data_IF_171260734688
#
_entry.id   IF_171260734688
#
_cell.length_a   1.000
_cell.length_b   1.000
_cell.length_c   1.000
_cell.angle_alpha   90.00
_cell.angle_beta   90.00
_cell.angle_gamma   90.00
#
_symmetry.space_group_name_H-M   'P 1'
#
loop_
_entity.id
_entity.type
_entity.pdbx_description
1 polymer ?
#
# COMPACT_ATOMS: atom_id res chain seq x y z
N UNK A 1 -2.84 -7.14 6.36
CA UNK A 1 -2.09 -7.75 5.52
C UNK A 1 -2.51 -9.47 5.71
N UNK A 2 -1.64 -10.02 7.01
CA UNK A 2 -1.88 -11.22 7.28
C UNK A 2 -3.58 -11.71 7.32
N UNK A 3 -4.55 -10.96 7.99
CA UNK A 3 -5.91 -11.65 7.44
C UNK A 3 -6.84 -11.84 6.55
N UNK A 4 -6.20 -11.08 5.34
CA UNK A 4 -6.35 -11.05 3.90
C UNK A 4 -5.50 -12.30 3.20
N UNK A 5 -4.71 -13.07 3.41
CA UNK A 5 -4.15 -14.42 3.10
C UNK A 5 -4.69 -15.22 3.86
N UNK A 6 -4.96 -15.14 5.20
CA UNK A 6 -5.91 -16.38 6.19
C UNK A 6 -7.31 -16.04 5.83
N UNK A 7 -7.84 -15.77 5.07
CA UNK A 7 -8.93 -15.98 5.05
C UNK A 7 -9.52 -16.01 3.47
N UNK A 8 -8.03 -15.91 2.28
CA UNK A 8 -8.10 -16.62 1.72
C UNK A 8 -7.78 -18.24 1.21
N UNK A 9 -6.63 -18.59 2.06
CA UNK A 9 -6.54 -20.33 2.46
C UNK A 9 -5.81 -19.88 4.19
N UNK A 10 -6.93 -20.55 4.96
CA UNK A 10 -6.72 -21.15 6.36
C UNK A 10 -5.78 -21.16 6.76
N UNK A 11 -4.47 -22.29 5.55
CA UNK A 11 -3.08 -22.41 5.93
C UNK A 11 -2.27 -21.63 5.82
N UNK A 12 -2.50 -20.27 5.61
CA UNK A 12 -1.91 -19.28 5.38
C UNK A 12 -1.71 -18.61 7.20
N UNK A 13 -2.46 -18.60 7.76
CA UNK A 13 -2.71 -18.32 9.11
C UNK A 13 -1.28 -18.50 10.00
N UNK A 14 -0.56 -19.44 9.29
CA UNK A 14 0.70 -20.23 9.69
C UNK A 14 1.93 -19.18 8.95
N UNK A 15 2.78 -18.27 9.58
CA UNK A 15 4.07 -17.84 8.69
C UNK A 15 4.88 -18.20 8.00
N UNK A 16 5.07 -19.51 8.58
CA UNK A 16 6.26 -20.81 8.29
C UNK A 16 5.47 -21.44 7.51
N UNK A 17 4.05 -21.35 7.28
CA UNK A 17 3.37 -22.37 6.17
C UNK A 17 3.90 -22.23 4.82
N UNK A 18 3.30 -20.66 4.41
CA UNK A 18 3.20 -19.30 3.96
C UNK A 18 4.92 -18.98 3.60
N UNK A 19 6.22 -19.06 4.29
CA UNK A 19 7.75 -19.38 3.62
C UNK A 19 7.77 -20.62 3.52
N UNK A 20 7.53 -21.67 3.35
CA UNK A 20 7.87 -23.12 3.29
C UNK A 20 6.95 -23.64 1.54
N UNK A 21 6.08 -22.85 1.45
CA UNK A 21 5.22 -22.64 0.33
C UNK A 21 5.95 -21.80 -0.89
N UNK A 22 6.70 -20.81 -0.29
CA UNK A 22 7.27 -19.53 -0.86
C UNK A 22 8.98 -20.25 -1.43
N UNK A 23 9.14 -20.87 -0.44
CA UNK A 23 10.87 -21.60 -0.72
C UNK A 23 10.81 -22.82 -1.79
N UNK A 24 9.23 -23.40 -1.68
CA UNK A 24 8.96 -24.98 -2.80
C UNK A 24 8.76 -24.20 -4.25
N UNK A 25 8.43 -23.53 -4.36
CA UNK A 25 7.46 -22.22 -5.81
C UNK A 25 8.32 -22.12 -6.64
N UNK A 26 9.17 -22.76 -6.73
CA UNK A 26 10.21 -22.17 -8.50
C UNK A 26 10.25 -21.07 -8.69
N UNK A 27 9.53 -20.33 -8.44
CA UNK A 27 9.48 -19.06 -8.79
C UNK A 27 8.42 -18.22 -7.63
N UNK A 28 9.34 -17.93 -6.96
CA UNK A 28 8.82 -16.97 -5.51
C UNK A 28 7.98 -16.22 -5.96
N UNK A 29 8.07 -15.45 -6.89
CA UNK A 29 8.00 -13.92 -6.63
C UNK A 29 6.66 -14.34 -7.77
N UNK A 30 6.23 -14.67 -8.37
CA UNK A 30 5.08 -15.58 -8.94
C UNK A 30 4.02 -16.06 -8.47
N UNK A 31 4.63 -17.16 -7.28
CA UNK A 31 3.93 -17.50 -6.61
C UNK A 31 2.93 -16.40 -5.44
N UNK A 32 3.67 -15.53 -4.85
CA UNK A 32 3.15 -14.26 -4.23
C UNK A 32 2.89 -13.53 -4.88
N UNK A 33 2.98 -13.04 -6.37
CA UNK A 33 1.83 -12.21 -6.88
C UNK A 33 0.58 -12.73 -7.23
N UNK A 34 0.82 -14.42 -7.53
CA UNK A 34 -0.74 -15.19 -8.05
C UNK A 34 -1.65 -15.26 -6.34
N UNK A 35 -0.87 -15.41 -5.35
CA UNK A 35 -2.05 -15.24 -4.22
C UNK A 35 -2.10 -14.31 -3.60
N UNK A 36 -1.23 -13.43 -3.57
CA UNK A 36 -1.87 -12.11 -3.61
C UNK A 36 -2.76 -11.26 -4.22
N UNK A 37 -2.95 -11.75 -5.33
CA UNK A 37 -3.91 -11.16 -5.84
C UNK A 37 -5.13 -12.17 -6.03
N UNK A 38 -5.57 -13.38 -5.92
CA UNK A 38 -6.21 -13.53 -5.29
C UNK A 38 -7.07 -13.26 -3.67
N UNK A 39 -5.58 -13.48 -3.32
CA UNK A 39 -6.38 -12.69 -2.05
C UNK A 39 -6.99 -11.35 -1.75
N UNK A 40 -6.29 -10.25 -2.36
CA UNK A 40 -6.79 -9.24 -2.45
C UNK A 40 -8.00 -8.95 -3.20
N UNK A 41 -8.31 -9.92 -4.65
CA UNK A 41 -9.56 -9.53 -5.14
C UNK A 41 -10.66 -10.07 -4.35
N UNK A 42 -10.68 -11.14 -3.78
CA UNK A 42 -11.63 -11.85 -1.98
C UNK A 42 -12.03 -10.31 -1.48
N UNK A 43 -10.68 -9.82 -1.29
CA UNK A 43 -10.82 -8.68 -0.32
C UNK A 43 -11.80 -7.20 -0.58
N UNK A 44 -11.14 -7.27 -1.66
CA UNK A 44 -11.85 -6.10 -2.41
C UNK A 44 -13.25 -6.14 -2.93
N UNK A 45 -13.42 -7.47 -3.66
CA UNK A 45 -14.73 -7.72 -4.60
C UNK A 45 -15.21 -7.72 -3.65
N UNK A 46 -16.04 -7.08 -2.36
CA UNK A 46 -17.41 -6.53 -1.55
C UNK A 46 -18.36 -8.22 -1.18
N UNK A 47 -17.89 -9.23 -1.69
CA UNK A 47 -18.57 -10.31 -1.64
C UNK A 47 -18.72 -10.95 -0.12
N UNK A 48 -17.65 -11.11 0.63
CA UNK A 48 -17.40 -11.51 1.76
C UNK A 48 -16.87 -10.45 2.81
N UNK A 49 -17.40 -10.72 3.55
CA UNK A 49 -17.96 -9.76 5.31
C UNK A 49 -17.44 -10.63 5.80
N UNK A 50 -16.60 -11.54 6.08
CA UNK A 50 -15.65 -11.38 7.35
C UNK A 50 -14.25 -11.12 7.37
N UNK A 51 -14.06 -9.78 7.06
CA UNK A 51 -12.69 -9.38 7.29
C UNK A 51 -13.37 -7.74 8.62
N UNK A 52 -12.01 -8.37 9.43
CA UNK A 52 -12.21 -7.03 10.88
C UNK A 52 -12.21 -5.36 10.06
N UNK A 53 -11.80 -5.29 8.85
CA UNK A 53 -11.47 -4.00 8.17
C UNK A 53 -12.02 -4.25 7.14
N UNK A 54 -12.83 -3.95 6.44
CA UNK A 54 -13.60 -4.33 4.74
C UNK A 54 -12.49 -3.37 3.68
N UNK A 55 -12.70 -3.64 2.94
CA UNK A 55 -11.83 -2.97 2.00
C UNK A 55 -12.25 -1.28 1.88
N UNK A 56 -13.66 -0.99 2.18
CA UNK A 56 -14.71 0.35 1.38
C UNK A 56 -14.31 0.88 3.10
N UNK A 57 -13.96 -0.35 4.79
CA UNK A 57 -13.48 0.81 5.54
C UNK A 57 -12.02 0.86 5.53
N UNK A 58 -11.15 0.30 5.69
CA UNK A 58 -9.93 0.60 4.86
C UNK A 58 -9.50 1.68 4.08
N UNK A 59 -10.62 1.72 2.86
CA UNK A 59 -10.19 3.30 1.80
C UNK A 59 -10.74 4.28 2.11
N UNK A 60 -11.83 4.60 3.20
CA UNK A 60 -12.49 5.61 3.89
C UNK A 60 -11.81 5.84 5.13
N UNK A 61 -11.08 4.89 6.04
CA UNK A 61 -10.14 5.46 6.91
C UNK A 61 -8.79 6.08 6.61
N UNK A 62 -8.38 5.20 5.32
CA UNK A 62 -7.38 6.12 4.76
C UNK A 62 -7.78 7.81 4.38
N UNK A 63 -8.49 7.55 3.41
CA UNK A 63 -9.21 9.20 2.69
C UNK A 63 -9.47 9.95 4.39
N UNK A 64 -9.92 9.95 5.05
CA UNK A 64 -10.43 10.61 6.38
C UNK A 64 -8.84 10.95 6.88
N UNK A 65 -8.24 10.19 7.47
CA UNK A 65 -6.79 10.66 8.12
C UNK A 65 -6.09 11.63 7.16
N UNK A 66 -6.18 10.69 6.05
CA UNK A 66 -5.42 12.01 4.72
C UNK A 66 -6.68 13.35 4.48
N UNK A 67 -7.68 13.33 4.83
CA UNK A 67 -8.53 14.59 4.65
C UNK A 67 -8.14 15.73 5.99
N UNK A 68 -8.25 15.01 7.17
CA UNK A 68 -7.98 15.48 8.24
C UNK A 68 -6.51 16.10 8.64
N UNK A 69 -5.81 15.58 8.07
CA UNK A 69 -4.07 15.99 7.89
C UNK A 69 -3.77 16.88 6.63
N UNK A 70 -4.79 17.45 5.56
CA UNK A 70 -4.99 18.25 4.73
C UNK A 70 -5.73 19.26 5.95
N UNK A 71 -6.44 19.23 6.11
CA UNK A 71 -7.48 20.28 6.81
C UNK A 71 -6.32 21.03 8.20
N UNK A 72 -5.58 20.17 8.53
CA UNK A 72 -4.70 20.81 9.67
C UNK A 72 -3.63 21.54 9.03
N UNK A 73 -3.28 21.00 8.35
CA UNK A 73 -1.90 21.74 7.57
C UNK A 73 -2.57 22.91 6.78
N UNK A 74 -3.58 22.85 6.47
CA UNK A 74 -4.17 24.44 5.68
C UNK A 74 -4.27 25.18 6.88
N UNK A 75 -4.84 25.04 7.99
CA UNK A 75 -4.85 25.71 9.47
C UNK A 75 -3.62 26.47 9.83
N UNK A 76 -2.71 25.42 10.41
CA UNK A 76 -0.91 25.81 10.72
C UNK A 76 -0.32 26.58 9.89
N UNK A 77 -0.52 25.68 8.70
CA UNK A 77 0.41 26.38 7.28
C UNK A 77 1.81 26.18 7.43
N UNK A 78 2.16 25.11 7.80
CA UNK A 78 3.93 24.74 8.12
C UNK A 78 4.37 24.92 6.47
N UNK A 79 5.18 24.89 6.49
CA UNK A 79 6.27 25.26 5.32
C UNK A 79 6.21 23.37 4.44
N UNK A 80 6.62 22.24 5.15
CA UNK A 80 5.98 20.87 4.89
C UNK A 80 5.77 20.13 6.36
N UNK A 81 4.99 19.29 5.57
CA UNK A 81 4.58 18.09 6.64
C UNK A 81 5.56 16.81 5.84
N UNK A 82 5.90 15.95 6.92
CA UNK A 82 6.28 14.69 6.95
C UNK A 82 5.66 13.16 7.59
N UNK A 83 5.31 12.57 6.68
CA UNK A 83 4.39 11.75 7.33
C UNK A 83 5.09 9.93 7.36
N UNK A 84 5.07 9.12 8.04
CA UNK A 84 5.76 7.81 8.10
C UNK A 84 4.51 6.99 7.75
N UNK A 85 4.24 6.19 6.67
CA UNK A 85 3.29 5.63 6.17
C UNK A 85 3.77 4.20 5.89
N UNK A 86 2.90 2.91 5.88
CA UNK A 86 3.18 1.71 4.88
C UNK A 86 2.71 2.08 3.22
N UNK A 87 3.36 1.26 2.62
CA UNK A 87 2.93 1.47 0.86
C UNK A 87 1.41 1.01 0.63
N UNK A 88 0.82 0.36 1.35
CA UNK A 88 -0.43 -0.04 1.15
C UNK A 88 -1.43 1.44 1.02
N UNK A 89 -0.86 1.70 2.15
CA UNK A 89 -1.82 3.14 2.57
C UNK A 89 -1.30 4.51 1.25
N UNK A 90 -0.17 4.49 1.05
CA UNK A 90 0.36 5.24 -0.01
C UNK A 90 -0.59 4.79 -1.83
N UNK A 91 -0.29 3.74 -1.76
CA UNK A 91 -0.93 3.17 -3.42
C UNK A 91 -2.61 3.40 -3.01
N UNK A 92 -3.25 3.34 -2.10
CA UNK A 92 -4.61 3.83 -1.86
C UNK A 92 -4.86 4.81 -2.14
N UNK A 93 -3.98 6.25 -1.57
CA UNK A 93 -4.27 7.39 -1.23
C UNK A 93 -3.94 8.07 -3.02
N UNK A 94 -2.78 7.54 -3.44
CA UNK A 94 -2.68 7.40 -5.01
C UNK A 94 -3.55 7.10 -6.11
N UNK A 95 -4.04 5.89 -5.79
CA UNK A 95 -5.01 5.31 -6.56
C UNK A 95 -6.10 6.34 -6.59
N UNK A 96 -6.35 6.48 -5.40
CA UNK A 96 -7.54 7.81 -5.41
C UNK A 96 -7.57 8.90 -5.98
N UNK A 97 -6.96 9.58 -6.09
CA UNK A 97 -6.18 10.66 -6.36
C UNK A 97 -6.14 10.43 -8.07
N UNK A 98 -5.63 9.06 -8.62
CA UNK A 98 -5.38 9.11 -9.80
C UNK A 98 -6.65 8.67 -10.58
N UNK A 99 -7.63 8.26 -9.87
CA UNK A 99 -9.00 7.82 -10.15
C UNK A 99 -8.08 5.58 -10.89
N UNK A 100 -7.26 5.65 -9.85
CA UNK A 100 -6.93 4.24 -10.19
C UNK A 100 -8.46 3.05 -10.24
N UNK A 101 -8.06 2.02 -11.17
CA UNK A 101 -8.82 0.79 -10.51
C UNK A 101 -8.09 0.04 -9.30
N UNK A 102 -8.70 -0.85 -8.66
CA UNK A 102 -8.71 -1.29 -7.69
C UNK A 102 -7.29 -2.23 -7.86
N UNK A 103 -6.76 -3.17 -9.28
CA UNK A 103 -5.88 -3.79 -9.36
C UNK A 103 -5.06 -3.12 -9.82
N UNK A 104 -5.17 -2.02 -10.33
CA UNK A 104 -3.48 -1.07 -10.49
C UNK A 104 -3.39 -0.55 -9.24
N UNK A 105 -4.25 0.33 -8.44
CA UNK A 105 -3.82 0.24 -7.16
C UNK A 105 -3.05 -0.48 -6.29
N UNK A 106 -3.48 -1.79 -6.25
CA UNK A 106 -2.64 -2.89 -5.56
C UNK A 106 -1.19 -3.31 -6.20
N UNK A 107 -1.41 -3.18 -7.94
CA UNK A 107 -0.15 -3.39 -8.73
C UNK A 107 1.09 -2.22 -8.25
N UNK A 108 0.14 -0.72 -7.91
CA UNK A 108 1.29 -0.21 -7.11
C UNK A 108 1.88 -0.48 -5.67
N UNK A 109 1.12 -1.13 -5.11
CA UNK A 109 1.65 -0.95 -3.49
C UNK A 109 3.38 -2.02 -3.87
N UNK A 110 3.54 -2.63 -4.92
CA UNK A 110 4.30 -3.89 -4.92
C UNK A 110 5.41 -2.90 -5.45
N UNK A 111 5.47 -2.18 -6.07
CA UNK A 111 6.26 -1.02 -6.71
C UNK A 111 6.90 0.10 -6.06
N UNK A 112 6.48 0.00 -5.02
CA UNK A 112 7.19 1.14 -3.78
C UNK A 112 8.06 0.89 -3.24
N UNK A 113 9.28 1.73 -2.96
CA UNK A 113 9.82 0.59 -2.13
C UNK A 113 10.46 1.13 -1.19
N UNK A 114 10.53 0.21 -0.27
CA UNK A 114 11.12 0.38 1.57
C UNK A 114 11.58 1.59 1.60
N UNK A 115 11.15 2.98 2.58
CA UNK A 115 11.92 4.36 2.35
C UNK A 115 11.75 4.83 1.72
N UNK A 116 11.00 4.81 0.64
CA UNK A 116 10.57 5.85 -0.53
C UNK A 116 9.99 6.88 0.02
N UNK A 117 10.20 7.96 -0.86
CA UNK A 117 9.78 9.18 -0.79
C UNK A 117 8.73 9.65 -1.41
N UNK A 118 7.16 9.64 -1.56
CA UNK A 118 6.48 10.28 -2.25
C UNK A 118 5.73 11.69 -2.03
N UNK A 119 6.20 12.83 -2.55
CA UNK A 119 5.54 13.89 -2.56
C UNK A 119 4.55 14.58 -3.14
N UNK A 120 3.49 15.15 -2.32
CA UNK A 120 2.25 15.93 -2.75
C UNK A 120 2.42 17.17 -1.70
N UNK A 121 1.92 18.30 -3.36
CA UNK A 121 1.31 19.78 -2.53
C UNK A 121 0.07 19.71 -2.92
N UNK A 122 0.13 20.18 -1.71
CA UNK A 122 -1.47 21.10 -1.37
C UNK A 122 -1.52 22.54 -2.15
N UNK A 123 -2.54 22.48 -2.89
CA UNK A 123 -3.26 23.67 -3.68
C UNK A 123 -4.61 24.14 -2.97
N UNK A 124 -4.50 24.96 -2.48
CA UNK A 124 -5.93 25.62 -1.25
C UNK A 124 -5.98 23.92 -0.64
N UNK A 125 -7.55 22.89 -0.95
CA UNK A 125 -7.03 21.60 -0.11
C UNK A 125 -7.12 20.65 -1.12
N UNK A 126 -6.50 21.24 -2.10
CA UNK A 126 -6.64 19.99 -2.90
C UNK A 126 -4.81 20.28 -3.31
N UNK A 127 -5.00 17.83 -3.09
CA UNK A 127 -3.20 17.51 -2.91
C UNK A 127 -2.86 17.17 -4.82
N UNK A 128 -1.93 17.80 -5.16
CA UNK A 128 -1.32 17.61 -6.00
C UNK A 128 -0.25 16.45 -6.04
N UNK A 129 -0.43 15.69 -6.83
CA UNK A 129 1.30 14.51 -6.70
C UNK A 129 2.41 15.27 -7.59
N UNK A 130 3.60 15.74 -6.93
CA UNK A 130 4.80 15.96 -7.77
C UNK A 130 5.70 14.81 -8.12
N UNK A 131 5.85 13.90 -6.97
CA UNK A 131 6.46 12.62 -7.02
C UNK A 131 6.11 11.41 -6.62
N UNK A 132 6.15 10.48 -6.82
CA UNK A 132 5.91 9.19 -6.40
C UNK A 132 7.45 7.89 -6.35
N UNK A 133 7.34 7.61 -5.35
CA UNK A 133 8.12 6.12 -4.74
C UNK A 133 9.66 6.89 -5.30
N UNK A 134 10.39 7.53 -4.68
CA UNK A 134 11.42 7.98 -4.97
C UNK A 134 12.55 7.71 -3.89
N UNK A 135 13.36 6.64 -4.63
CA UNK A 135 14.28 6.30 -3.84
C UNK A 135 15.75 5.75 -4.69
N UNK A 136 16.33 6.67 -5.61
CA UNK A 136 17.41 6.83 -5.87
C UNK A 136 18.63 6.77 -5.14
N UNK A 137 18.27 8.19 -3.75
CA UNK A 137 19.18 8.38 -2.79
C UNK A 137 19.60 7.30 -2.06
N UNK A 138 18.95 5.85 -2.00
CA UNK A 138 18.99 4.74 -1.61
C UNK A 138 20.58 4.41 -2.04
N UNK A 139 20.53 4.30 -3.62
CA UNK A 139 21.67 3.73 -4.36
C UNK A 139 22.69 4.86 -4.14
N UNK A 140 22.56 6.31 -3.78
CA UNK A 140 23.87 6.84 -3.88
C UNK A 140 24.57 6.49 -2.62
N UNK A 141 24.09 5.70 -1.92
CA UNK A 141 24.44 5.55 -0.36
C UNK A 141 25.02 4.23 -0.40
N UNK A 142 24.21 3.09 -0.78
CA UNK A 142 24.62 1.56 -0.70
C UNK A 142 23.27 1.12 -1.90
N UNK A 143 23.57 0.29 -2.85
CA UNK A 143 22.30 -0.34 -3.70
C UNK A 143 21.80 -1.60 -2.36
N UNK A 144 22.24 -1.90 -1.72
CA UNK A 144 21.52 -3.14 -0.97
C UNK A 144 20.78 -2.28 -0.13
N UNK A 145 20.59 -0.91 0.17
CA UNK A 145 18.95 -0.37 1.18
C UNK A 145 18.12 -0.23 0.77
N UNK A 146 18.35 -0.42 -1.14
CA UNK A 146 17.24 -0.57 -1.73
C UNK A 146 16.25 -1.99 -1.52
N UNK A 147 15.11 -2.12 -1.18
CA UNK A 147 14.83 -3.21 -0.50
C UNK A 147 12.57 -3.01 -1.12
N UNK A 148 11.90 -4.10 -1.61
CA UNK A 148 10.54 -4.59 -1.58
C UNK A 148 9.93 -5.11 -0.78
N UNK A 149 8.29 -4.81 -0.85
CA UNK A 149 8.13 -5.38 -0.07
C UNK A 149 7.78 -6.95 -0.57
#
# INVERSE_FOLDING_TARGET
HQQVFEKYDSNFSNPEVLKQSFATSGDSHKFLSEVFGHAVKRWTGNEHHDYDESWIEFQNRVGGAFQQLCNELMDKKPRYAVVYTSGGVISTLIGNLLGLSVEKTFALTWAIANTSITTLRLVGNEPQLLSLNEHQYLKTVDAQLLTWV
#
